data_IF_302596680965
#
_entry.id   IF_302596680965
#
_cell.length_a   1.000
_cell.length_b   1.000
_cell.length_c   1.000
_cell.angle_alpha   90.00
_cell.angle_beta   90.00
_cell.angle_gamma   90.00
#
_symmetry.space_group_name_H-M   'P 1'
#
loop_
_entity.id
_entity.type
_entity.pdbx_description
1 polymer ?
#
# COMPACT_ATOMS: atom_id res chain seq x y z
N UNK A 1 -3.15 -11.51 17.52
CA UNK A 1 -2.86 -11.94 15.81
C UNK A 1 -1.22 -11.91 16.31
N UNK A 2 -0.52 -12.52 15.96
CA UNK A 2 0.81 -12.90 15.80
C UNK A 2 1.61 -12.37 14.66
N UNK A 3 1.73 -11.07 15.02
CA UNK A 3 2.23 -10.18 13.40
C UNK A 3 3.56 -10.74 12.84
N UNK A 4 3.54 -11.14 11.99
CA UNK A 4 5.03 -11.55 11.35
C UNK A 4 6.10 -10.53 11.18
N UNK A 5 7.69 -10.73 12.01
CA UNK A 5 8.47 -10.35 12.36
C UNK A 5 9.24 -9.49 10.79
N UNK A 6 9.58 -8.58 11.05
CA UNK A 6 10.43 -8.00 9.63
C UNK A 6 10.98 -8.73 8.88
N UNK A 7 11.96 -9.76 9.61
CA UNK A 7 12.66 -10.17 8.80
C UNK A 7 12.46 -11.57 8.37
N UNK A 8 10.87 -12.30 9.18
CA UNK A 8 10.59 -13.23 7.73
C UNK A 8 9.47 -12.14 6.22
N UNK A 9 8.95 -10.79 6.59
CA UNK A 9 8.77 -9.66 5.87
C UNK A 9 9.01 -9.86 4.76
N UNK A 10 10.41 -9.42 4.78
CA UNK A 10 11.48 -9.21 3.79
C UNK A 10 12.03 -10.75 2.75
N UNK A 11 11.86 -11.49 3.89
CA UNK A 11 12.19 -12.73 3.02
C UNK A 11 11.08 -13.54 2.10
N UNK A 12 9.92 -13.27 2.66
CA UNK A 12 8.58 -13.69 1.74
C UNK A 12 8.33 -12.66 0.48
N UNK A 13 8.53 -11.40 0.91
CA UNK A 13 8.45 -10.19 -0.11
C UNK A 13 9.23 -10.37 -1.57
N UNK A 14 10.23 -11.05 -0.90
CA UNK A 14 11.46 -10.97 -2.08
C UNK A 14 11.12 -12.02 -2.65
N UNK A 15 10.90 -13.53 -2.59
CA UNK A 15 10.34 -14.44 -2.89
C UNK A 15 9.48 -14.22 -4.19
N UNK A 16 8.51 -13.41 -3.53
CA UNK A 16 7.30 -12.54 -4.20
C UNK A 16 7.36 -11.83 -5.35
N UNK A 17 8.46 -11.41 -5.21
CA UNK A 17 8.49 -9.85 -5.74
C UNK A 17 9.49 -10.27 -7.39
N UNK A 18 10.61 -11.74 -6.70
CA UNK A 18 11.07 -12.43 -7.80
C UNK A 18 10.26 -13.40 -8.68
N UNK A 19 9.06 -13.84 -8.72
CA UNK A 19 8.11 -13.97 -9.49
C UNK A 19 7.32 -13.35 -10.25
N UNK A 20 6.93 -12.10 -9.31
CA UNK A 20 5.89 -11.19 -9.96
C UNK A 20 6.46 -10.25 -10.79
N UNK A 21 7.71 -9.63 -10.95
CA UNK A 21 8.29 -8.77 -11.03
C UNK A 21 9.65 -8.52 -11.73
N UNK A 22 10.50 -9.74 -11.54
CA UNK A 22 11.69 -10.28 -12.33
C UNK A 22 12.54 -11.06 -11.45
N UNK A 23 13.07 -12.40 -11.46
CA UNK A 23 14.00 -12.93 -10.83
C UNK A 23 15.10 -12.25 -10.46
N UNK A 24 15.92 -11.22 -11.17
CA UNK A 24 16.93 -10.33 -10.71
C UNK A 24 16.55 -9.34 -9.67
N UNK A 25 15.62 -9.00 -9.28
CA UNK A 25 15.32 -8.04 -8.40
C UNK A 25 15.58 -8.41 -6.71
N UNK A 26 16.28 -7.37 -6.28
CA UNK A 26 17.00 -7.29 -4.76
C UNK A 26 16.50 -5.88 -4.19
N UNK A 27 16.57 -5.83 -2.95
CA UNK A 27 16.37 -4.88 -2.38
C UNK A 27 17.42 -3.83 -2.20
N UNK A 28 17.58 -2.77 -2.87
CA UNK A 28 18.39 -1.74 -2.55
C UNK A 28 18.46 -1.12 -0.91
N UNK A 29 17.18 -0.90 -0.61
CA UNK A 29 17.03 -1.38 0.69
C UNK A 29 15.96 -2.04 1.03
N UNK A 30 16.22 -2.63 2.59
CA UNK A 30 15.21 -3.82 2.87
C UNK A 30 13.80 -3.23 3.37
N UNK A 31 12.66 -3.59 3.82
CA UNK A 31 11.54 -3.26 4.17
C UNK A 31 11.80 -3.02 5.87
N UNK A 32 11.54 -1.93 6.14
CA UNK A 32 11.78 -1.28 7.31
C UNK A 32 10.48 -0.55 7.91
N UNK A 33 9.56 -1.12 9.11
CA UNK A 33 8.80 -0.46 9.79
C UNK A 33 8.26 1.19 9.57
N UNK A 34 6.87 1.60 9.28
CA UNK A 34 6.92 2.57 9.66
C UNK A 34 6.19 3.05 10.85
N UNK A 35 6.64 3.25 11.65
CA UNK A 35 6.00 4.21 13.23
C UNK A 35 5.26 5.40 13.40
N UNK A 36 3.80 4.93 13.24
CA UNK A 36 3.12 6.33 12.94
C UNK A 36 1.45 6.36 12.76
N UNK A 37 1.27 5.08 12.15
CA UNK A 37 -0.37 4.70 11.92
C UNK A 37 -1.24 3.94 12.88
N UNK A 38 -2.31 4.10 12.61
CA UNK A 38 -3.08 3.92 14.38
C UNK A 38 -3.90 2.21 13.55
N UNK A 39 -3.85 1.81 12.19
CA UNK A 39 -4.04 0.58 11.55
C UNK A 39 -3.63 -0.44 10.48
N UNK A 40 -2.16 0.00 9.87
CA UNK A 40 -1.91 -0.98 9.19
C UNK A 40 -0.13 -0.64 9.12
N UNK A 41 0.08 -2.34 9.57
CA UNK A 41 1.79 -2.26 9.38
C UNK A 41 2.18 -2.42 8.04
N UNK A 42 2.61 -0.71 8.37
CA UNK A 42 3.66 -0.39 6.69
C UNK A 42 5.18 -0.72 7.11
N UNK A 43 5.68 -0.93 5.76
CA UNK A 43 6.89 -0.86 5.30
C UNK A 43 7.63 -0.39 4.32
N UNK A 44 8.58 0.61 4.33
CA UNK A 44 9.07 1.12 3.55
C UNK A 44 10.23 0.29 2.85
N UNK A 45 10.29 0.00 1.35
CA UNK A 45 11.40 -0.41 0.86
C UNK A 45 12.08 0.14 -0.27
N UNK A 46 13.39 -0.13 -0.90
CA UNK A 46 13.69 0.06 -2.17
C UNK A 46 14.35 -1.05 -2.99
N UNK A 47 14.09 -1.16 -4.38
CA UNK A 47 14.30 -2.16 -5.43
C UNK A 47 15.70 -2.04 -6.19
N UNK A 48 16.59 -2.83 -5.92
CA UNK A 48 17.23 -2.30 -7.49
C UNK A 48 17.48 -3.54 -8.58
N UNK A 49 17.37 -3.44 -9.58
CA UNK A 49 17.01 -3.91 -11.05
C UNK A 49 15.66 -4.18 -11.41
N UNK A 50 14.94 -2.94 -10.40
CA UNK A 50 13.54 -3.34 -11.23
C UNK A 50 12.87 -2.42 -12.33
N UNK A 51 11.93 -2.69 -12.80
CA UNK A 51 12.26 -1.96 -13.77
C UNK A 51 11.44 -0.42 -13.21
N UNK A 52 10.92 0.37 -14.62
CA UNK A 52 10.90 1.65 -14.30
C UNK A 52 9.56 2.06 -13.06
N UNK A 53 8.65 0.86 -13.47
CA UNK A 53 6.67 1.08 -12.38
C UNK A 53 7.32 0.51 -11.13
N UNK A 54 8.37 -0.03 -10.86
CA UNK A 54 8.68 -0.26 -9.42
C UNK A 54 10.15 0.50 -8.96
N UNK A 55 10.58 1.50 -9.31
CA UNK A 55 11.59 2.29 -8.91
C UNK A 55 11.27 2.93 -7.97
N UNK A 56 12.09 3.72 -7.34
CA UNK A 56 12.37 4.81 -6.22
C UNK A 56 11.37 3.67 -4.98
N UNK A 57 11.11 4.28 -3.84
CA UNK A 57 10.51 4.56 -2.33
C UNK A 57 9.29 3.56 -2.41
N UNK A 58 9.04 3.00 -2.17
CA UNK A 58 7.73 2.05 -1.95
C UNK A 58 7.41 1.26 -0.58
N UNK A 59 6.07 1.44 -0.14
CA UNK A 59 5.42 1.38 0.47
C UNK A 59 4.92 -0.02 0.80
N UNK A 60 4.99 -1.00 1.20
CA UNK A 60 4.17 -2.32 1.54
C UNK A 60 2.99 -2.48 2.99
N UNK A 61 1.61 -1.96 2.23
CA UNK A 61 0.72 -2.63 3.33
C UNK A 61 0.13 -3.24 3.73
N UNK A 62 0.13 -3.81 4.96
CA UNK A 62 -0.86 -4.59 4.94
C UNK A 62 -2.00 -4.42 5.49
N UNK A 63 -3.43 -4.95 5.03
CA UNK A 63 -4.51 -4.51 5.24
C UNK A 63 -5.20 -5.87 6.14
N UNK A 64 -5.40 -5.19 7.79
CA UNK A 64 -6.55 -6.47 8.10
C UNK A 64 -7.73 -6.10 7.58
N UNK A 65 -8.21 -7.20 6.42
CA UNK A 65 -9.28 -6.87 6.32
C UNK A 65 -9.71 -8.16 5.04
N UNK A 66 -10.81 -7.97 4.29
CA UNK A 66 -10.94 -9.27 2.80
C UNK A 66 -10.02 -8.33 1.67
N UNK A 67 -9.54 -9.05 0.85
CA UNK A 67 -9.16 -8.76 -0.40
C UNK A 67 -10.04 -7.76 -1.16
N UNK A 68 -11.54 -7.78 -1.20
CA UNK A 68 -12.21 -6.88 -1.67
C UNK A 68 -12.36 -5.77 -1.04
N UNK A 69 -12.10 -5.75 0.19
CA UNK A 69 -11.29 -3.49 0.70
C UNK A 69 -10.09 -3.16 0.06
N UNK A 70 -9.32 -4.16 0.20
CA UNK A 70 -7.93 -3.41 -1.01
C UNK A 70 -8.14 -3.22 -2.41
N UNK A 71 -9.42 -3.90 -2.98
CA UNK A 71 -9.27 -3.13 -4.16
C UNK A 71 -10.19 -2.63 -4.46
N UNK A 72 -10.92 -1.88 -3.61
CA UNK A 72 -11.52 -0.86 -3.23
C UNK A 72 -10.63 0.54 -3.24
N UNK A 73 -10.09 0.43 -2.04
CA UNK A 73 -8.72 0.85 -1.21
C UNK A 73 -8.07 1.95 -3.20
N UNK A 74 -7.60 0.96 -3.60
CA UNK A 74 -6.70 1.16 -4.81
C UNK A 74 -7.79 1.77 -5.91
N UNK A 75 -9.06 1.10 -6.42
CA UNK A 75 -9.41 1.93 -7.18
C UNK A 75 -9.70 3.68 -6.64
N UNK A 76 -9.85 3.91 -5.29
CA UNK A 76 -10.44 5.20 -5.04
C UNK A 76 -9.15 5.92 -4.79
N UNK A 77 -7.64 5.44 -4.75
CA UNK A 77 -6.18 6.44 -4.77
C UNK A 77 -6.53 6.85 -6.39
N UNK A 78 -6.80 5.68 -7.27
CA UNK A 78 -6.40 6.02 -8.62
C UNK A 78 -7.78 7.26 -8.99
N UNK A 79 -8.74 6.74 -8.68
CA UNK A 79 -10.06 8.17 -8.60
C UNK A 79 -9.47 9.44 -8.61
N UNK A 80 -8.68 9.56 -7.38
CA UNK A 80 -8.06 10.62 -6.29
C UNK A 80 -7.48 11.19 -7.40
N UNK A 81 -5.85 10.76 -7.77
CA UNK A 81 -5.21 10.86 -8.96
C UNK A 81 -5.61 11.58 -9.97
N UNK A 82 -6.83 10.48 -10.61
CA UNK A 82 -7.19 11.56 -12.06
C UNK A 82 -7.73 12.32 -11.78
N UNK A 83 -8.27 12.89 -10.20
CA UNK A 83 -8.90 14.37 -10.06
C UNK A 83 -8.33 15.46 -9.18
N UNK A 84 -6.47 14.74 -10.02
CA UNK A 84 -5.79 16.02 -9.45
C UNK A 84 -5.20 15.93 -7.84
N UNK A 85 -6.18 14.91 -6.85
CA UNK A 85 -5.70 15.19 -5.08
C UNK A 85 -4.30 14.37 -5.42
N UNK A 86 -3.16 14.86 -4.91
CA UNK A 86 -2.19 13.98 -4.63
C UNK A 86 -2.35 12.82 -3.69
N UNK A 87 -2.48 11.43 -3.88
CA UNK A 87 -2.29 10.52 -3.99
C UNK A 87 -1.71 9.55 -4.36
N UNK A 88 -0.85 7.96 -3.48
CA UNK A 88 -0.23 7.37 -3.81
C UNK A 88 -0.56 6.53 -5.25
N UNK A 89 0.24 6.77 -5.77
CA UNK A 89 0.07 5.24 -7.08
C UNK A 89 0.53 4.38 -6.51
N UNK A 90 -0.61 3.22 -6.62
CA UNK A 90 -0.51 1.53 -6.34
C UNK A 90 0.11 1.16 -7.27
N UNK A 91 1.22 0.52 -7.07
CA UNK A 91 1.67 -0.14 -7.90
C UNK A 91 1.23 -1.69 -8.58
N UNK A 92 0.82 -2.75 -7.21
CA UNK A 92 0.26 -3.82 -7.12
C UNK A 92 -0.36 -3.87 -5.69
N UNK A 93 -1.91 -4.88 -6.19
CA UNK A 93 -2.38 -5.56 -4.94
C UNK A 93 -2.66 -7.27 -4.99
N UNK A 94 -1.99 -7.62 -3.69
CA UNK A 94 -2.20 -9.07 -3.35
C UNK A 94 -3.74 -9.11 -2.49
N UNK A 95 -4.46 -9.55 -3.18
CA UNK A 95 -6.00 -9.83 -2.39
C UNK A 95 -5.77 -11.05 -1.44
N UNK A 96 -5.44 -12.01 -1.61
CA UNK A 96 -4.87 -13.47 -0.74
C UNK A 96 -3.84 -12.78 0.40
N UNK A 97 -3.94 -13.16 1.30
CA UNK A 97 -3.25 -13.61 2.50
C UNK A 97 -1.96 -14.76 2.18
N UNK A 98 -2.17 -15.43 0.78
CA UNK A 98 -1.12 -16.41 1.10
C UNK A 98 0.37 -16.25 1.11
N UNK A 99 1.15 -14.79 0.70
CA UNK A 99 1.86 -14.54 0.41
C UNK A 99 2.87 -14.21 2.08
N UNK A 100 1.64 -13.09 2.98
CA UNK A 100 2.37 -12.30 4.08
C UNK A 100 1.41 -12.62 5.31
N UNK A 101 0.49 -13.69 4.87
CA UNK A 101 -0.35 -13.42 5.89
C UNK A 101 -1.51 -12.90 5.94
N UNK A 102 -1.56 -11.63 5.55
CA UNK A 102 -2.63 -10.80 5.59
C UNK A 102 -2.73 -10.37 3.75
N UNK A 103 -3.62 -10.21 3.51
CA UNK A 103 -3.73 -9.26 1.71
C UNK A 103 -2.89 -7.76 2.07
N UNK A 104 -2.78 -7.39 1.03
CA UNK A 104 -2.10 -6.17 1.00
C UNK A 104 -1.48 -5.39 -0.45
N UNK A 105 -0.86 -4.16 -0.23
CA UNK A 105 -0.44 -3.76 -1.34
C UNK A 105 0.56 -2.85 -1.47
N UNK A 106 1.36 -2.46 -2.62
CA UNK A 106 2.85 -1.97 -2.38
C UNK A 106 1.97 -0.76 -3.57
N UNK A 107 2.66 0.79 -3.10
CA UNK A 107 2.41 1.93 -3.25
C UNK A 107 3.78 2.77 -3.37
N UNK A 108 3.64 3.52 -4.39
CA UNK A 108 4.70 5.16 -4.19
C UNK A 108 4.72 5.40 -2.88
N UNK A 109 6.29 5.96 -2.48
CA UNK A 109 6.31 6.65 -1.19
C UNK A 109 6.10 7.95 -1.56
N UNK A 110 5.20 8.33 -1.29
CA UNK A 110 4.60 9.78 -1.87
C UNK A 110 4.99 10.60 -0.31
N UNK A 111 5.90 11.70 -0.47
CA UNK A 111 6.48 12.91 0.28
C UNK A 111 5.44 13.48 0.63
N UNK A 112 4.72 13.51 1.80
CA UNK A 112 3.73 14.09 2.24
C UNK A 112 3.29 14.38 3.67
N UNK A 113 3.53 15.54 4.77
CA UNK A 113 2.84 15.63 5.91
C UNK A 113 1.73 14.56 5.79
N UNK A 114 1.38 13.78 6.41
CA UNK A 114 -0.02 13.12 6.55
C UNK A 114 -0.83 14.14 6.73
N UNK A 115 -1.67 14.02 5.87
CA UNK A 115 -3.22 14.98 5.88
C UNK A 115 -3.94 14.91 7.42
N UNK A 116 -3.40 13.55 8.26
CA UNK A 116 -4.51 13.24 8.83
C UNK A 116 -4.07 13.60 10.36
N UNK A 117 -3.66 14.80 10.66
CA UNK A 117 -3.05 15.12 12.41
C UNK A 117 -5.01 15.59 13.03
N UNK A 118 -5.71 14.86 12.26
CA UNK A 118 -7.86 15.19 12.82
C UNK A 118 -8.79 15.19 11.75
N UNK A 119 -8.15 14.15 10.93
CA UNK A 119 -9.73 13.44 10.57
C UNK A 119 -9.65 11.95 10.62
N UNK A 120 -10.74 11.59 11.18
CA UNK A 120 -11.52 10.55 11.19
C UNK A 120 -12.02 10.00 10.21
N UNK A 121 -11.23 9.18 9.19
CA UNK A 121 -11.45 8.95 8.01
C UNK A 121 -12.92 8.09 7.67
N UNK A 122 -13.07 6.97 8.67
CA UNK A 122 -14.62 6.97 9.23
C UNK A 122 -15.98 7.62 8.86
N UNK A 123 -15.74 8.72 9.43
CA UNK A 123 -16.64 10.25 9.37
C UNK A 123 -16.89 10.28 8.00
N UNK A 124 -15.89 10.69 6.75
CA UNK A 124 -15.96 10.97 5.44
C UNK A 124 -16.63 9.93 4.68
N UNK A 125 -16.21 8.12 5.14
CA UNK A 125 -16.65 7.36 4.29
C UNK A 125 -18.46 7.21 4.50
N UNK A 126 -18.86 7.84 5.35
CA UNK A 126 -20.07 8.11 5.77
C UNK A 126 -20.90 8.67 4.75
N UNK A 127 -20.30 10.19 4.10
CA UNK A 127 -21.09 11.08 4.12
C UNK A 127 -20.88 11.06 2.50
N UNK A 128 -19.68 9.99 1.82
CA UNK A 128 -19.50 10.12 0.58
C UNK A 128 -20.42 9.71 -0.66
N UNK A 129 -21.59 8.96 -0.06
CA UNK A 129 -22.62 8.66 -0.91
C UNK A 129 -23.44 9.82 -0.91
N UNK A 130 -23.52 11.20 -0.22
CA UNK A 130 -23.97 12.41 -0.66
C UNK A 130 -23.46 13.16 -1.22
N UNK A 131 -22.16 13.21 -1.61
CA UNK A 131 -21.66 14.02 -2.35
C UNK A 131 -21.35 13.50 -3.72
N UNK A 132 -21.44 11.97 -4.21
CA UNK A 132 -21.75 11.46 -5.31
C UNK A 132 -23.13 12.46 -6.35
N UNK A 133 -24.36 12.93 -5.27
CA UNK A 133 -25.62 13.23 -5.89
C UNK A 133 -25.37 14.64 -6.06
N UNK A 134 -23.94 15.40 -5.96
CA UNK A 134 -24.44 16.83 -6.25
C UNK A 134 -23.34 17.35 -7.19
N UNK A 135 -22.38 16.36 -7.90
CA UNK A 135 -21.58 16.93 -8.91
C UNK A 135 -22.52 17.30 -10.16
N UNK A 136 -22.06 17.56 -11.08
CA UNK A 136 -22.81 18.15 -12.60
C UNK A 136 -23.16 16.59 -13.34
#
# INVERSE_FOLDING_TARGET
MSGIGAGEVQQRLRAFLRELVDPGVDFAAPPTPLSGGAFSANYVFELAHAPQEWSGRLVLRLVTGSGFQIRMEAGLQDGARAAGVPAPRVVHVESSGDVLGEPFMVMQLVSGRGFLGGIEWYRFARDFPKMIRSWP
#
